data_IF_321987316723
#
_entry.id   IF_321987316723
#
_cell.length_a   1.000
_cell.length_b   1.000
_cell.length_c   1.000
_cell.angle_alpha   90.00
_cell.angle_beta   90.00
_cell.angle_gamma   90.00
#
_symmetry.space_group_name_H-M   'P 1'
#
loop_
_entity.id
_entity.type
_entity.pdbx_description
1 polymer ?
#
# COMPACT_ATOMS: atom_id res chain seq x y z
N UNK A 1 -12.86 -2.89 7.41
CA UNK A 1 -11.74 -3.21 8.17
C UNK A 1 -11.24 -4.76 8.55
N UNK A 2 -10.55 -5.51 7.16
CA UNK A 2 -10.05 -6.49 7.40
C UNK A 2 -9.34 -7.63 6.70
N UNK A 3 -8.77 -6.43 5.31
CA UNK A 3 -8.12 -7.07 4.28
C UNK A 3 -6.75 -6.05 4.29
N UNK A 4 -5.77 -7.02 4.02
CA UNK A 4 -3.96 -6.43 3.71
C UNK A 4 -4.59 -4.73 3.04
N UNK A 5 -5.39 -4.71 1.86
CA UNK A 5 -5.43 -3.51 1.18
C UNK A 5 -6.07 -3.20 2.13
N UNK A 6 -7.44 -2.96 2.74
CA UNK A 6 -7.58 -2.19 3.65
C UNK A 6 -6.84 -0.76 4.95
N UNK A 7 -6.18 -2.29 5.10
CA UNK A 7 -4.64 -1.62 5.81
C UNK A 7 -3.89 -1.00 5.45
N UNK A 8 -3.28 -0.85 3.99
CA UNK A 8 -2.76 -0.28 3.28
C UNK A 8 -3.35 1.19 3.06
N UNK A 9 -4.28 1.26 2.66
CA UNK A 9 -5.87 2.34 2.02
C UNK A 9 -5.49 3.50 3.56
N UNK A 10 -5.79 2.81 4.96
CA UNK A 10 -5.97 3.12 5.98
C UNK A 10 -4.66 4.27 6.48
N UNK A 11 -3.42 3.43 6.23
CA UNK A 11 -2.05 4.17 6.28
C UNK A 11 -2.35 5.40 5.31
N UNK A 12 -2.66 5.21 3.90
CA UNK A 12 -2.00 6.51 3.07
C UNK A 12 -3.45 7.45 3.29
N UNK A 13 -4.44 7.01 3.61
CA UNK A 13 -4.87 8.58 4.13
C UNK A 13 -5.29 8.77 5.08
N UNK A 14 -4.37 7.82 6.39
CA UNK A 14 -3.61 8.66 7.87
C UNK A 14 -2.65 10.04 7.50
N UNK A 15 -2.03 9.63 6.40
CA UNK A 15 -1.25 10.62 6.08
C UNK A 15 -1.23 11.44 5.04
N UNK A 16 -3.13 11.72 4.57
CA UNK A 16 -3.44 12.59 3.65
C UNK A 16 -2.75 12.63 2.24
N UNK A 17 -2.31 11.41 1.85
CA UNK A 17 -1.52 11.17 0.74
C UNK A 17 -2.74 10.59 -0.40
N UNK A 18 -2.70 10.75 -1.78
CA UNK A 18 -3.47 10.26 -3.09
C UNK A 18 -2.45 9.28 -3.35
N UNK A 19 -3.15 8.31 -3.78
CA UNK A 19 -2.91 7.37 -4.52
C UNK A 19 -1.12 7.15 -4.99
N UNK A 20 -1.49 7.96 -5.85
CA UNK A 20 0.05 8.89 -7.05
C UNK A 20 1.39 9.23 -5.77
N UNK A 21 1.22 9.66 -4.75
CA UNK A 21 2.31 10.36 -4.41
C UNK A 21 2.26 8.97 -2.90
N UNK A 22 1.42 8.62 -2.88
CA UNK A 22 1.90 7.22 -1.52
C UNK A 22 2.61 5.83 -2.32
N UNK A 23 2.05 5.70 -3.96
CA UNK A 23 3.28 4.67 -4.73
C UNK A 23 4.20 5.15 -4.77
N UNK A 24 4.90 6.73 -5.17
CA UNK A 24 5.83 7.23 -5.40
C UNK A 24 6.50 6.65 -3.87
N UNK A 25 6.11 7.53 -2.60
CA UNK A 25 6.90 6.68 -1.45
C UNK A 25 7.10 5.66 -1.46
N UNK A 26 6.39 4.43 -1.71
CA UNK A 26 6.75 2.92 -1.60
C UNK A 26 7.36 2.78 -2.81
N UNK A 27 8.04 2.98 -3.67
CA UNK A 27 8.52 2.78 -4.97
C UNK A 27 7.44 1.79 -5.65
N UNK A 28 6.53 1.44 -5.80
CA UNK A 28 5.86 0.86 -6.79
C UNK A 28 4.87 1.69 -7.54
N UNK A 29 4.20 1.05 -8.62
CA UNK A 29 3.25 1.77 -9.66
C UNK A 29 1.92 2.12 -8.96
N UNK A 30 1.43 3.29 -9.28
CA UNK A 30 0.10 3.61 -8.77
C UNK A 30 -0.78 2.43 -8.86
N UNK A 31 -1.32 2.13 -10.26
CA UNK A 31 -1.53 0.89 -10.51
C UNK A 31 -1.67 -0.74 -9.61
N UNK A 32 -0.47 -0.84 -9.15
CA UNK A 32 -0.52 -2.18 -8.60
C UNK A 32 -0.85 -1.21 -6.53
N UNK A 33 -0.37 -0.42 -6.76
CA UNK A 33 -1.46 -0.08 -5.41
C UNK A 33 -2.86 0.20 -5.15
N UNK A 34 -3.69 0.28 -6.33
CA UNK A 34 -4.99 -0.01 -6.83
C UNK A 34 -4.91 -0.65 -5.98
N UNK A 35 -4.74 -2.20 -7.34
CA UNK A 35 -5.04 -3.10 -6.97
C UNK A 35 -4.55 -4.08 -5.55
N UNK A 36 -3.85 -3.63 -4.97
CA UNK A 36 -3.93 -3.89 -3.47
C UNK A 36 -5.15 -3.42 -2.83
N UNK A 37 -5.21 -1.92 -2.80
CA UNK A 37 -6.10 -1.22 -2.42
C UNK A 37 -7.23 -1.85 -2.61
N UNK A 38 -7.85 -2.60 -3.70
CA UNK A 38 -8.84 -2.97 -3.82
C UNK A 38 -9.03 -4.74 -3.81
N UNK A 39 -7.70 -5.43 -3.02
CA UNK A 39 -7.62 -7.07 -2.97
C UNK A 39 -7.87 -7.45 -3.95
N UNK A 40 -7.52 -6.95 -5.22
CA UNK A 40 -7.36 -7.73 -6.61
C UNK A 40 -6.48 -8.39 -6.71
N UNK A 41 -5.14 -8.26 -6.08
CA UNK A 41 -4.07 -8.81 -6.24
C UNK A 41 -3.81 -9.70 -5.09
N UNK A 42 -3.28 -10.81 -4.96
CA UNK A 42 -2.46 -11.43 -3.46
C UNK A 42 -1.31 -10.87 -3.34
N UNK A 43 -0.75 -10.25 -2.87
CA UNK A 43 1.18 -9.70 -2.81
C UNK A 43 1.51 -11.03 -2.04
N UNK A 44 2.33 -11.11 -2.47
CA UNK A 44 3.23 -12.46 -1.98
C UNK A 44 3.71 -12.02 -0.52
N UNK A 45 4.32 -13.01 0.43
CA UNK A 45 5.27 -12.82 1.74
C UNK A 45 6.10 -11.79 1.75
N UNK A 46 6.89 -12.04 0.72
CA UNK A 46 7.68 -10.80 0.07
C UNK A 46 7.60 -9.81 0.08
N UNK A 47 6.53 -9.28 -0.95
CA UNK A 47 5.85 -7.78 -1.31
C UNK A 47 5.32 -7.45 0.35
N UNK A 48 4.86 -8.28 1.02
CA UNK A 48 3.62 -7.74 2.33
C UNK A 48 5.29 -6.95 3.23
N UNK A 49 6.57 -7.94 2.81
CA UNK A 49 7.30 -7.83 4.09
C UNK A 49 7.70 -6.21 3.60
N UNK A 50 8.50 -6.02 2.66
CA UNK A 50 8.54 -4.77 1.82
C UNK A 50 7.76 -3.49 2.33
N UNK A 51 6.71 -3.90 2.09
CA UNK A 51 5.54 -3.07 2.40
C UNK A 51 5.49 -2.51 3.82
N UNK A 52 5.16 -3.59 4.76
CA UNK A 52 5.87 -3.63 5.97
C UNK A 52 6.59 -2.45 6.21
N UNK A 53 7.87 -2.20 5.63
CA UNK A 53 9.57 -1.77 5.72
C UNK A 53 8.87 -0.29 5.31
N UNK A 54 8.74 -0.28 4.11
CA UNK A 54 8.16 1.33 3.64
C UNK A 54 7.64 2.13 4.88
N UNK A 55 6.50 1.14 5.04
CA UNK A 55 5.55 1.93 6.09
C UNK A 55 5.57 2.26 7.05
N UNK A 56 6.90 1.52 7.67
CA UNK A 56 7.30 2.35 8.62
C UNK A 56 8.33 3.40 8.60
N UNK A 57 8.63 3.49 7.21
CA UNK A 57 9.69 4.82 7.14
C UNK A 57 9.18 6.28 7.09
N UNK A 58 7.22 6.08 6.94
CA UNK A 58 6.94 7.20 6.60
C UNK A 58 5.75 7.81 7.79
#
# INVERSE_FOLDING_TARGET
MKTIGGKVKAIRLKHELNQIAFADKIGISQGRLSEIEQGKTKPSAETLKELRKKLMLI
#
